data_IF_127017946911
#
_entry.id   IF_127017946911
#
_cell.length_a   1.000
_cell.length_b   1.000
_cell.length_c   1.000
_cell.angle_alpha   90.00
_cell.angle_beta   90.00
_cell.angle_gamma   90.00
#
_symmetry.space_group_name_H-M   'P 1'
#
loop_
_entity.id
_entity.type
_entity.pdbx_description
1 polymer ?
#
# COMPACT_ATOMS: atom_id res chain seq x y z
N UNK A 1 6.87 9.86 -14.84
CA UNK A 1 6.25 9.55 -13.85
C UNK A 1 5.05 9.01 -13.75
N UNK A 2 4.45 7.94 -13.41
CA UNK A 2 3.47 7.22 -13.12
C UNK A 2 2.60 6.94 -12.56
N UNK A 3 1.50 6.14 -12.17
CA UNK A 3 1.19 5.97 -11.11
C UNK A 3 0.05 4.60 -10.94
N UNK A 4 0.25 3.33 -10.74
CA UNK A 4 -0.22 1.96 -11.05
C UNK A 4 -1.03 1.71 -9.49
N UNK A 5 -2.29 1.58 -9.61
CA UNK A 5 -2.68 0.79 -7.90
C UNK A 5 -2.21 -0.62 -7.65
N UNK A 6 -1.77 -0.75 -6.95
CA UNK A 6 -1.34 -2.14 -6.28
C UNK A 6 -2.83 -2.60 -5.77
N UNK A 7 -3.17 -4.45 -6.17
CA UNK A 7 -4.03 -5.24 -5.68
C UNK A 7 -3.29 -6.25 -5.40
N UNK A 8 -3.65 -7.02 -4.11
CA UNK A 8 -3.12 -8.28 -3.78
C UNK A 8 -4.29 -9.11 -3.53
N UNK A 9 -3.76 -10.29 -3.66
CA UNK A 9 -5.37 -11.57 -3.59
C UNK A 9 -5.68 -11.61 -2.45
N UNK A 10 -6.59 -11.74 -2.10
CA UNK A 10 -7.19 -12.18 -0.48
C UNK A 10 -7.25 -13.18 -0.04
N UNK A 11 -7.16 -13.28 1.03
CA UNK A 11 -7.02 -14.49 2.05
C UNK A 11 -8.24 -15.29 2.04
N UNK A 12 -9.27 -14.59 2.36
CA UNK A 12 -10.70 -15.19 2.51
C UNK A 12 -11.38 -15.33 1.42
N UNK A 13 -11.53 -14.23 0.25
CA UNK A 13 -12.34 -14.37 -0.78
C UNK A 13 -11.80 -14.23 -2.17
N UNK A 14 -10.17 -15.16 -1.90
CA UNK A 14 -9.44 -14.92 -3.44
C UNK A 14 -9.68 -14.06 -4.53
N UNK A 15 -10.28 -13.24 -4.27
CA UNK A 15 -10.43 -12.40 -5.45
C UNK A 15 -9.60 -11.15 -5.30
N UNK A 16 -9.08 -10.40 -5.92
CA UNK A 16 -7.60 -9.00 -5.92
C UNK A 16 -8.86 -7.81 -5.28
N UNK A 17 -8.14 -7.35 -4.45
CA UNK A 17 -8.35 -6.41 -3.35
C UNK A 17 -7.24 -5.67 -3.31
N UNK A 18 -7.38 -4.40 -3.35
CA UNK A 18 -6.51 -3.10 -2.75
C UNK A 18 -6.99 -2.44 -1.35
N UNK A 19 -6.33 -2.42 -0.35
CA UNK A 19 -6.47 -1.06 1.05
C UNK A 19 -6.85 0.39 0.14
N UNK A 20 -7.90 0.72 0.90
CA UNK A 20 -7.98 2.29 0.49
C UNK A 20 -8.34 2.88 1.90
N UNK A 21 -7.68 3.99 2.42
CA UNK A 21 -7.33 4.81 3.43
C UNK A 21 -8.73 5.19 3.64
N UNK A 22 -9.65 5.22 4.24
CA UNK A 22 -10.63 5.80 4.60
C UNK A 22 -10.76 7.41 5.00
N UNK A 23 -10.03 6.82 6.06
CA UNK A 23 -9.79 8.36 7.33
C UNK A 23 -8.37 8.65 7.27
N UNK A 24 -7.55 9.79 7.63
CA UNK A 24 -6.17 9.94 7.98
C UNK A 24 -6.48 9.19 9.53
N UNK A 25 -5.38 7.94 9.74
CA UNK A 25 -5.18 8.07 11.03
C UNK A 25 -4.87 9.51 11.75
N UNK A 26 -5.41 9.40 12.94
CA UNK A 26 -5.57 10.25 13.95
C UNK A 26 -4.16 9.61 15.25
N UNK A 27 -3.64 11.16 15.19
CA UNK A 27 -2.72 10.75 16.99
C UNK A 27 -3.61 11.95 18.17
N UNK A 28 -3.83 11.63 19.22
CA UNK A 28 -3.86 11.31 20.68
C UNK A 28 -3.26 11.57 21.20
N UNK A 29 -3.33 12.70 22.76
CA UNK A 29 -2.46 12.96 23.78
C UNK A 29 -3.08 12.44 24.73
N UNK A 30 -2.21 11.27 26.00
CA UNK A 30 -2.63 11.25 27.10
C UNK A 30 -1.93 11.95 27.96
N UNK A 31 -2.51 12.98 29.20
CA UNK A 31 -1.55 13.24 30.03
C UNK A 31 -1.79 13.00 31.32
N UNK A 32 -0.71 13.22 32.21
CA UNK A 32 -0.92 12.84 33.54
C UNK A 32 -1.80 14.21 34.63
N UNK A 33 -1.69 14.94 33.94
CA UNK A 33 -2.16 16.08 35.48
C UNK A 33 -3.19 16.76 34.23
N UNK A 34 -3.35 16.41 33.27
CA UNK A 34 -4.73 17.10 32.38
C UNK A 34 -5.25 16.41 30.68
N UNK A 35 -6.66 16.79 30.86
CA UNK A 35 -6.79 16.09 29.13
C UNK A 35 -6.45 17.43 28.57
N UNK A 36 -6.16 16.31 26.81
CA UNK A 36 -5.76 17.21 26.23
C UNK A 36 -6.46 16.74 24.38
N UNK A 37 -7.48 17.45 24.43
CA UNK A 37 -8.26 17.19 23.74
C UNK A 37 -8.00 17.81 22.23
N UNK A 38 -6.72 17.63 22.02
CA UNK A 38 -5.76 17.50 20.37
C UNK A 38 -6.15 16.88 19.56
N UNK A 39 -6.17 16.41 18.69
CA UNK A 39 -5.82 15.62 17.28
C UNK A 39 -5.27 16.10 16.29
N UNK A 40 -3.90 15.04 15.86
CA UNK A 40 -3.45 15.60 14.71
C UNK A 40 -3.39 14.24 13.74
N UNK A 41 -4.55 14.68 12.59
CA UNK A 41 -4.52 13.66 11.32
C UNK A 41 -2.99 13.56 10.69
N UNK A 42 -2.49 12.47 10.53
CA UNK A 42 -1.65 12.29 9.76
C UNK A 42 -1.59 11.38 8.59
N UNK A 43 -1.31 11.56 7.27
CA UNK A 43 -1.40 10.82 6.58
C UNK A 43 -0.71 9.35 6.39
N UNK A 44 -1.49 8.74 6.17
CA UNK A 44 -0.40 6.94 6.00
C UNK A 44 0.64 7.30 4.78
N UNK A 45 2.14 6.44 4.85
CA UNK A 45 2.49 6.41 4.01
C UNK A 45 2.45 5.23 3.46
N UNK A 46 2.62 4.71 1.67
CA UNK A 46 1.90 3.86 1.08
C UNK A 46 2.44 2.56 1.46
N UNK A 47 3.97 2.48 2.40
CA UNK A 47 4.55 1.19 2.73
C UNK A 47 3.52 0.82 4.08
N UNK A 48 2.89 2.02 5.09
CA UNK A 48 2.54 2.22 6.32
C UNK A 48 1.02 1.32 6.02
N UNK A 49 0.10 1.41 4.79
CA UNK A 49 -0.93 1.07 4.26
C UNK A 49 -0.66 -0.04 3.51
N UNK A 50 0.41 -0.70 3.21
CA UNK A 50 0.37 -1.65 2.49
C UNK A 50 0.53 -2.90 3.97
N UNK A 51 1.52 -2.27 4.93
CA UNK A 51 1.79 -3.42 6.19
C UNK A 51 0.21 -3.32 6.82
N UNK A 52 -0.33 -2.71 6.55
CA UNK A 52 -1.99 -2.92 7.66
C UNK A 52 -2.96 -3.84 6.08
N UNK A 53 -2.49 -4.44 5.14
CA UNK A 53 -2.96 -6.12 4.63
C UNK A 53 -2.40 -7.23 5.14
N UNK A 54 -1.52 -7.48 6.41
CA UNK A 54 -0.85 -8.18 6.68
C UNK A 54 -1.96 -9.27 7.40
N UNK A 55 -2.07 -10.38 6.84
CA UNK A 55 -3.26 -11.41 7.30
C UNK A 55 -4.48 -11.21 6.01
N UNK A 56 -4.73 -10.08 5.52
CA UNK A 56 -5.77 -10.17 4.78
C UNK A 56 -4.87 -10.49 3.22
N UNK A 57 -4.25 -10.26 2.42
CA UNK A 57 -3.79 -10.68 1.33
C UNK A 57 -2.93 -12.53 1.76
N UNK A 58 -3.05 -12.66 0.62
CA UNK A 58 -1.94 -14.33 0.70
C UNK A 58 -0.98 -14.12 0.68
N UNK A 59 -0.46 -13.08 0.11
CA UNK A 59 1.31 -13.12 0.16
C UNK A 59 1.74 -11.77 1.56
N UNK A 60 3.30 -12.00 1.77
CA UNK A 60 3.78 -10.49 2.98
C UNK A 60 3.72 -9.70 2.38
N UNK A 61 3.49 -8.64 2.76
CA UNK A 61 3.42 -7.14 2.56
C UNK A 61 4.74 -6.76 2.49
N UNK A 62 5.45 -7.02 3.28
CA UNK A 62 7.07 -6.91 3.39
C UNK A 62 7.59 -7.40 1.92
N UNK A 63 7.74 -8.25 1.30
CA UNK A 63 7.88 -9.11 0.41
C UNK A 63 7.81 -8.50 -0.64
N UNK A 64 6.25 -8.15 -1.15
CA UNK A 64 5.77 -6.86 -2.13
C UNK A 64 7.18 -5.67 -1.96
N UNK A 65 6.66 -5.11 -1.20
CA UNK A 65 7.54 -3.50 -0.53
C UNK A 65 9.13 -3.83 -1.11
N UNK A 66 9.76 -5.03 -0.92
CA UNK A 66 10.72 -5.33 -1.16
C UNK A 66 10.94 -5.54 -2.96
N UNK A 67 10.12 -6.23 -3.34
CA UNK A 67 10.24 -5.87 -5.03
C UNK A 67 9.80 -4.44 -5.02
N UNK A 68 8.69 -4.12 -4.80
CA UNK A 68 8.59 -2.56 -5.69
C UNK A 68 9.48 -1.60 -5.18
N UNK A 69 10.39 -1.54 -4.14
CA UNK A 69 11.52 -0.79 -3.86
C UNK A 69 12.71 -0.50 -5.03
N UNK A 70 12.65 -1.62 -6.05
CA UNK A 70 13.48 -1.77 -6.93
C UNK A 70 13.50 -0.59 -8.25
N UNK A 71 11.82 -0.59 -8.45
CA UNK A 71 11.74 0.15 -9.39
C UNK A 71 10.90 1.37 -9.15
N UNK A 72 10.72 1.85 -8.16
CA UNK A 72 9.65 3.00 -7.50
C UNK A 72 9.24 2.91 -6.21
N UNK A 73 8.23 3.78 -5.67
CA UNK A 73 7.96 3.75 -4.63
C UNK A 73 6.66 3.94 -4.11
N UNK A 74 6.12 3.24 -2.81
CA UNK A 74 4.55 3.17 -2.55
C UNK A 74 4.25 4.56 -2.11
N UNK A 75 2.61 4.89 -2.56
CA UNK A 75 2.08 5.91 -2.13
C UNK A 75 0.54 5.80 -1.80
N UNK A 76 0.18 7.06 -1.03
CA UNK A 76 -1.48 6.96 -1.21
C UNK A 76 -1.74 8.10 -2.00
N UNK A 77 -3.37 7.51 -2.68
CA UNK A 77 -3.45 8.54 -3.45
C UNK A 77 -4.55 9.27 -3.16
N UNK A 78 -4.67 10.09 -3.65
CA UNK A 78 -5.55 11.45 -2.79
C UNK A 78 -7.33 10.81 -2.82
N UNK A 79 -7.86 9.75 -2.62
CA UNK A 79 -8.63 8.91 -2.44
C UNK A 79 -8.34 7.91 -1.24
N UNK A 80 -7.22 7.97 -0.70
CA UNK A 80 -6.69 6.78 -0.13
C UNK A 80 -6.14 5.87 -0.73
N UNK A 81 -5.93 5.42 -2.08
CA UNK A 81 -5.56 3.86 -2.71
C UNK A 81 -4.41 3.85 -2.39
N UNK A 82 -3.91 2.79 -2.66
CA UNK A 82 -2.10 2.07 -2.92
C UNK A 82 -2.11 2.15 -4.02
N UNK A 83 -0.97 3.28 -3.68
CA UNK A 83 -0.57 3.11 -5.63
C UNK A 83 1.26 3.05 -5.34
N UNK A 84 1.52 2.15 -6.33
CA UNK A 84 2.99 3.10 -7.10
C UNK A 84 2.95 3.59 -8.07
N UNK A 85 4.26 4.39 -7.32
CA UNK A 85 4.88 5.54 -8.38
C UNK A 85 6.46 5.34 -8.75
N UNK A 86 6.45 5.04 -10.55
CA UNK A 86 7.21 4.78 -10.85
C UNK A 86 7.61 6.09 -11.97
N UNK A 87 9.05 5.84 -12.61
CA UNK A 87 9.52 7.20 -13.31
C UNK A 87 9.07 6.64 -14.71
N UNK A 88 8.61 5.79 -15.65
CA UNK A 88 8.41 5.70 -16.65
C UNK A 88 7.40 4.08 -16.57
N UNK A 89 6.70 4.05 -18.36
CA UNK A 89 5.93 2.91 -18.21
C UNK A 89 6.77 1.10 -18.53
N UNK A 90 8.60 1.59 -19.02
CA UNK A 90 9.43 0.58 -18.41
C UNK A 90 9.54 0.25 -17.33
N UNK A 91 9.58 1.04 -16.61
CA UNK A 91 9.94 0.71 -14.86
C UNK A 91 8.25 -0.41 -14.75
N UNK A 92 7.08 0.45 -14.97
CA UNK A 92 6.25 -0.32 -14.10
C UNK A 92 6.01 -1.52 -15.14
N UNK A 93 6.33 -2.15 -16.51
CA UNK A 93 6.61 -3.27 -17.40
C UNK A 93 7.39 -4.49 -16.46
N UNK A 94 8.15 -3.51 -16.49
CA UNK A 94 9.77 -4.53 -15.31
C UNK A 94 9.06 -4.89 -13.92
N UNK A 95 8.29 -3.79 -13.24
CA UNK A 95 7.88 -4.20 -11.94
C UNK A 95 6.81 -5.37 -11.96
N UNK A 96 5.54 -5.01 -13.01
CA UNK A 96 4.90 -6.04 -13.47
C UNK A 96 5.25 -7.49 -13.20
N UNK A 97 6.21 -7.54 -14.42
CA UNK A 97 6.69 -8.74 -15.00
C UNK A 97 7.82 -9.74 -13.55
N UNK A 98 8.36 -8.85 -12.90
CA UNK A 98 9.05 -9.43 -11.10
C UNK A 98 8.01 -9.86 -10.36
N UNK A 99 6.77 -9.11 -10.08
CA UNK A 99 5.62 -9.29 -9.56
C UNK A 99 4.95 -10.70 -10.29
N UNK A 100 4.92 -10.79 -11.34
CA UNK A 100 4.47 -12.13 -11.67
C UNK A 100 4.76 -13.09 -11.39
N UNK A 101 6.18 -12.98 -11.95
CA UNK A 101 7.84 -13.94 -11.43
C UNK A 101 7.32 -14.81 -9.74
N UNK A 102 7.67 -14.10 -9.53
CA UNK A 102 7.45 -14.19 -7.97
C UNK A 102 6.39 -14.32 -7.18
N UNK A 103 5.23 -13.77 -7.18
CA UNK A 103 3.86 -13.90 -6.98
C UNK A 103 2.67 -14.42 -7.52
N UNK A 104 3.31 -15.05 -9.01
CA UNK A 104 2.07 -15.26 -9.58
C UNK A 104 1.36 -14.77 -10.00
N UNK A 105 -0.30 -15.25 -10.08
CA UNK A 105 -1.92 -14.20 -9.98
C UNK A 105 -1.75 -13.83 -8.68
N UNK A 106 -0.87 -13.25 -8.01
CA UNK A 106 -1.22 -13.17 -6.21
C UNK A 106 -1.36 -11.59 -5.83
N UNK A 107 -0.27 -11.08 -6.85
CA UNK A 107 -0.54 -9.42 -7.12
C UNK A 107 -0.23 -8.70 -8.31
N UNK A 108 -1.07 -7.52 -8.25
CA UNK A 108 -1.34 -7.38 -9.93
C UNK A 108 -1.46 -6.01 -9.26
N UNK A 109 -1.04 -5.31 -10.36
CA UNK A 109 -0.69 -3.37 -11.02
C UNK A 109 -2.04 -3.11 -11.93
N UNK A 110 -2.86 -1.99 -11.68
CA UNK A 110 -3.68 -1.71 -12.75
C UNK A 110 -3.37 -0.01 -12.66
N UNK A 111 -3.74 0.52 -13.94
CA UNK A 111 -3.77 2.00 -14.25
C UNK A 111 -5.04 2.66 -13.21
#
# INVERSE_FOLDING_TARGET
MIRLRLFGRCRIYHDPVSPVAKEPPQIGWTAWFRTIDLIAPQPLKGEELLRRTRGWWTVEPEEIAGVIRKYGRLVVGDKGELMVELESEEEGDKLASELAERFGDQVFLTP
#
